data_IF_390031555600
#
_entry.id   IF_390031555600
#
_cell.length_a   1.000
_cell.length_b   1.000
_cell.length_c   1.000
_cell.angle_alpha   90.00
_cell.angle_beta   90.00
_cell.angle_gamma   90.00
#
_symmetry.space_group_name_H-M   'P 1'
#
loop_
_entity.id
_entity.type
_entity.pdbx_description
1 polymer ?
#
# COMPACT_ATOMS: atom_id res chain seq x y z
N UNK A 1 19.03 -10.51 2.13
CA UNK A 1 19.41 -8.96 2.17
C UNK A 1 19.86 -8.22 3.04
N UNK A 2 20.51 -7.49 3.60
CA UNK A 2 20.20 -6.75 4.73
C UNK A 2 19.78 -5.47 4.73
N UNK A 3 18.54 -5.26 3.41
CA UNK A 3 17.27 -4.11 3.17
C UNK A 3 16.48 -4.58 3.57
N UNK A 4 15.32 -4.01 4.23
CA UNK A 4 13.53 -4.09 3.96
C UNK A 4 13.30 -3.90 5.85
N UNK A 5 12.15 -3.44 5.40
CA UNK A 5 11.17 -2.57 7.00
C UNK A 5 10.10 -3.19 6.73
N UNK A 6 9.40 -4.32 5.99
CA UNK A 6 8.40 -4.68 5.73
C UNK A 6 7.08 -3.83 5.35
N UNK A 7 7.51 -2.56 4.83
CA UNK A 7 7.01 -1.69 4.03
C UNK A 7 6.65 -1.91 2.76
N UNK A 8 5.68 -1.80 1.98
CA UNK A 8 5.17 -1.88 0.81
C UNK A 8 5.23 -0.67 0.02
N UNK A 9 4.82 0.53 0.67
CA UNK A 9 4.76 1.66 0.63
C UNK A 9 6.21 2.37 0.14
N UNK A 10 7.10 1.93 1.24
CA UNK A 10 7.97 2.50 0.89
C UNK A 10 9.10 1.41 -0.32
N UNK A 11 8.57 0.14 -0.63
CA UNK A 11 9.06 -0.54 -1.83
C UNK A 11 8.66 0.03 -2.78
N UNK A 12 7.61 0.53 -3.38
CA UNK A 12 6.24 0.98 -4.33
C UNK A 12 7.81 2.44 -4.70
N UNK A 13 8.04 3.23 -3.34
CA UNK A 13 9.08 4.31 -3.20
C UNK A 13 10.27 4.10 -3.93
N UNK A 14 10.73 3.13 -3.63
CA UNK A 14 12.20 3.06 -4.14
C UNK A 14 12.21 1.87 -5.69
N UNK A 15 10.85 1.66 -5.93
CA UNK A 15 10.67 0.85 -7.58
C UNK A 15 10.80 2.54 -8.28
N UNK A 16 9.46 3.54 -7.75
CA UNK A 16 9.27 4.69 -8.23
C UNK A 16 10.73 5.56 -9.00
N UNK A 17 11.37 5.37 -7.84
CA UNK A 17 13.09 5.82 -7.42
C UNK A 17 13.90 5.57 -8.24
N UNK A 18 13.91 4.19 -8.23
CA UNK A 18 14.94 3.52 -9.43
C UNK A 18 14.53 3.75 -11.01
N UNK A 19 13.63 3.67 -10.89
CA UNK A 19 12.54 3.83 -12.28
C UNK A 19 12.72 5.39 -13.08
N UNK A 20 13.33 6.22 -12.29
CA UNK A 20 13.59 7.73 -12.58
C UNK A 20 11.65 8.59 -12.61
N UNK A 21 10.37 7.70 -11.90
CA UNK A 21 9.47 7.95 -12.22
C UNK A 21 9.24 9.49 -11.61
N UNK A 22 8.24 9.98 -12.53
CA UNK A 22 8.13 11.82 -12.97
C UNK A 22 6.96 11.68 -12.46
N UNK A 23 6.04 11.45 -13.48
CA UNK A 23 4.43 11.55 -13.97
C UNK A 23 3.62 11.08 -12.83
N UNK A 24 2.89 11.28 -12.43
CA UNK A 24 1.70 10.88 -11.57
C UNK A 24 0.78 9.39 -11.69
N UNK A 25 1.03 8.89 -13.33
CA UNK A 25 0.69 8.04 -13.61
C UNK A 25 1.86 6.71 -13.21
N UNK A 26 2.77 7.03 -13.78
CA UNK A 26 4.48 6.36 -13.20
C UNK A 26 4.52 5.79 -11.63
N UNK A 27 4.22 7.33 -10.91
CA UNK A 27 3.87 6.51 -9.62
C UNK A 27 2.95 5.75 -8.94
N UNK A 28 1.58 5.90 -9.52
CA UNK A 28 0.73 5.11 -9.44
C UNK A 28 0.87 3.57 -9.91
N UNK A 29 1.47 3.63 -10.86
CA UNK A 29 2.07 2.49 -11.48
C UNK A 29 3.11 1.50 -10.78
N UNK A 30 4.17 2.50 -9.67
CA UNK A 30 4.72 1.64 -8.92
C UNK A 30 4.15 1.22 -8.11
N UNK A 31 3.30 1.84 -7.37
CA UNK A 31 2.08 1.36 -5.85
C UNK A 31 1.69 0.68 -6.35
N UNK A 32 1.05 0.04 -8.02
CA UNK A 32 0.16 -0.72 -7.89
C UNK A 32 0.77 -1.96 -8.06
N UNK A 33 2.49 -2.21 -8.79
CA UNK A 33 3.12 -3.06 -8.58
C UNK A 33 2.86 -4.06 -7.08
N UNK A 34 3.29 -2.78 -6.15
CA UNK A 34 3.10 -3.69 -4.93
C UNK A 34 1.42 -4.26 -4.00
N UNK A 35 0.58 -3.49 -4.59
CA UNK A 35 -1.01 -3.52 -3.84
C UNK A 35 -1.72 -4.92 -5.12
N UNK A 36 -1.37 -4.13 -6.23
CA UNK A 36 -2.26 -5.85 -6.99
C UNK A 36 -1.65 -6.86 -7.95
N UNK A 37 -0.48 -6.17 -8.09
CA UNK A 37 0.27 -7.97 -8.84
C UNK A 37 0.74 -8.50 -8.15
N UNK A 38 1.02 -8.53 -6.85
CA UNK A 38 0.99 -9.90 -5.87
C UNK A 38 -0.15 -10.69 -5.76
N UNK A 39 -1.31 -10.55 -5.92
CA UNK A 39 -2.88 -10.79 -5.43
C UNK A 39 -2.51 -11.55 -6.81
N UNK A 40 -2.42 -10.93 -7.95
CA UNK A 40 -2.47 -11.68 -9.71
C UNK A 40 -1.25 -12.68 -9.56
N UNK A 41 -0.23 -12.52 -8.85
CA UNK A 41 0.66 -13.54 -9.14
C UNK A 41 0.53 -15.10 -8.59
N UNK A 42 -0.09 -15.05 -7.56
CA UNK A 42 -0.59 -15.80 -6.79
C UNK A 42 -2.21 -16.54 -7.16
N UNK A 43 -1.96 -16.29 -7.68
CA UNK A 43 -3.93 -17.12 -8.32
C UNK A 43 -4.97 -15.87 -7.44
N UNK A 44 -4.75 -14.84 -6.66
CA UNK A 44 -6.10 -14.81 -5.50
C UNK A 44 -6.40 -13.62 -6.57
N UNK A 45 -8.11 -13.19 -5.66
CA UNK A 45 -8.44 -12.07 -6.16
C UNK A 45 -7.94 -10.86 -6.09
N UNK A 46 -8.15 -9.88 -6.87
CA UNK A 46 -7.59 -8.56 -6.68
C UNK A 46 -8.60 -7.53 -5.47
N UNK A 47 -7.61 -7.34 -4.96
CA UNK A 47 -8.39 -6.39 -3.98
C UNK A 47 -9.12 -5.55 -3.94
N UNK A 48 -10.62 -5.27 -3.99
CA UNK A 48 -11.06 -3.77 -4.20
C UNK A 48 -12.26 -3.24 -2.64
N UNK A 49 -12.65 -2.40 -3.30
CA UNK A 49 -13.40 -1.34 -1.93
C UNK A 49 -14.68 -1.41 -2.66
N UNK A 50 -15.28 -2.45 -3.14
CA UNK A 50 -16.83 -2.49 -3.82
C UNK A 50 -17.67 -3.23 -2.70
N UNK A 51 -18.85 -3.07 -2.28
CA UNK A 51 -19.38 -3.77 -1.58
C UNK A 51 -19.62 -5.36 -1.64
N UNK A 52 -19.78 -6.18 -0.87
CA UNK A 52 -19.18 -7.80 -0.80
C UNK A 52 -18.01 -8.04 -1.05
N UNK A 53 -16.77 -7.11 -1.23
CA UNK A 53 -15.66 -7.56 -0.99
C UNK A 53 -15.37 -7.62 0.85
N UNK A 54 -14.17 -8.64 1.26
CA UNK A 54 -13.36 -8.61 2.09
C UNK A 54 -13.05 -6.80 2.58
N UNK A 55 -13.25 -6.78 3.45
CA UNK A 55 -12.85 -5.29 4.16
C UNK A 55 -11.15 -5.30 4.54
N UNK A 56 -10.61 -5.38 3.18
CA UNK A 56 -9.12 -5.47 4.01
C UNK A 56 -8.43 -3.87 3.24
N UNK A 57 -8.16 -3.22 4.18
CA UNK A 57 -7.60 -1.58 3.58
C UNK A 57 -6.95 -1.23 4.66
N UNK A 58 -6.27 -0.33 3.97
CA UNK A 58 -5.43 0.89 4.84
C UNK A 58 -5.58 2.32 5.22
N UNK A 59 -6.11 3.05 6.34
CA UNK A 59 -5.72 4.56 5.86
C UNK A 59 -4.50 5.24 6.02
N UNK A 60 -4.35 6.08 5.44
CA UNK A 60 -2.92 6.59 4.78
C UNK A 60 -3.52 8.62 4.84
N UNK A 61 -2.57 9.02 5.09
CA UNK A 61 -3.30 10.58 5.12
C UNK A 61 -2.29 11.18 3.57
N UNK A 62 -2.84 11.91 2.79
CA UNK A 62 -2.63 12.23 1.40
C UNK A 62 -3.79 12.65 0.69
N UNK A 63 -3.53 13.64 -0.09
CA UNK A 63 -4.45 14.32 -1.44
C UNK A 63 -4.64 13.28 -2.57
N UNK A 64 -3.58 12.50 -2.85
CA UNK A 64 -3.61 11.64 -3.94
C UNK A 64 -2.35 10.53 -4.19
N UNK A 65 -2.60 9.87 -4.80
CA UNK A 65 -1.95 8.06 -4.30
C UNK A 65 -0.07 8.90 -4.53
N UNK A 66 -0.33 9.18 -6.01
CA UNK A 66 1.22 9.98 -5.87
C UNK A 66 1.98 10.41 -5.44
N UNK A 67 1.47 11.60 -4.59
CA UNK A 67 1.78 12.05 -3.21
C UNK A 67 2.12 11.30 -1.99
N UNK A 68 1.20 10.13 -1.73
CA UNK A 68 1.38 9.22 -0.74
C UNK A 68 2.85 8.66 -1.08
N UNK A 69 3.05 7.61 -1.97
CA UNK A 69 4.19 7.15 -2.45
C UNK A 69 5.79 8.27 -2.44
N UNK A 70 5.48 9.41 -2.57
CA UNK A 70 6.41 10.04 -1.94
C UNK A 70 6.54 10.47 -1.09
N UNK A 71 5.36 10.87 0.06
CA UNK A 71 5.92 11.29 1.14
C UNK A 71 6.00 10.30 1.89
N UNK A 72 5.64 8.95 1.68
CA UNK A 72 5.66 7.99 2.88
C UNK A 72 5.07 8.23 4.36
N UNK A 73 4.03 8.79 4.39
CA UNK A 73 3.16 8.91 5.17
C UNK A 73 3.09 7.79 5.87
N UNK A 74 2.83 7.63 7.71
CA UNK A 74 2.48 6.38 8.17
C UNK A 74 0.93 6.38 8.13
N UNK A 75 1.00 5.08 8.22
CA UNK A 75 -0.90 4.35 8.22
C UNK A 75 -1.33 5.06 9.20
N UNK A 76 -2.83 5.60 9.18
CA UNK A 76 -3.28 5.79 10.51
C UNK A 76 -4.07 4.70 11.05
N UNK A 77 -4.64 3.70 10.28
CA UNK A 77 -4.90 2.66 10.42
C UNK A 77 -5.13 1.68 9.56
N UNK A 78 -5.22 0.29 9.85
CA UNK A 78 -5.23 -1.28 9.05
C UNK A 78 -5.97 -1.92 9.53
N UNK A 79 -7.15 -1.98 8.36
CA UNK A 79 -8.42 -2.55 8.47
C UNK A 79 -8.11 -4.47 8.34
N UNK A 80 -8.50 -5.33 8.21
CA UNK A 80 -8.73 -6.48 7.97
C UNK A 80 -9.89 -7.27 8.62
N UNK A 81 -10.85 -7.79 7.94
CA UNK A 81 -12.27 -8.50 7.54
C UNK A 81 -12.87 -8.10 8.15
N UNK A 82 -12.70 -6.71 8.58
CA UNK A 82 -13.26 -5.65 8.83
C UNK A 82 -13.58 -5.63 10.65
N UNK A 83 -11.65 -5.79 10.85
CA UNK A 83 -11.64 -5.55 12.02
C UNK A 83 -10.47 -4.33 11.64
N UNK A 84 -10.33 -4.04 12.91
CA UNK A 84 -8.73 -2.82 13.08
C UNK A 84 -7.72 -3.72 13.74
N UNK A 85 -6.71 -3.78 12.93
CA UNK A 85 -5.58 -5.06 13.08
C UNK A 85 -4.08 -3.81 13.59
N UNK A 86 -4.47 -2.43 12.75
CA UNK A 86 -3.23 -1.44 13.22
C UNK A 86 -3.67 -0.33 13.56
N UNK A 87 -3.57 0.34 14.74
CA UNK A 87 -3.62 1.87 14.47
C UNK A 87 -1.97 2.82 14.98
N UNK A 88 -2.05 4.06 14.24
CA UNK A 88 -0.67 4.88 13.92
C UNK A 88 0.27 3.69 13.56
N UNK A 89 0.38 2.83 12.60
CA UNK A 89 1.47 1.93 12.51
C UNK A 89 2.09 0.82 13.43
N UNK A 90 0.99 0.46 14.35
CA UNK A 90 1.15 -0.23 15.27
C UNK A 90 0.32 -1.31 15.50
N UNK A 91 0.50 -2.34 15.97
CA UNK A 91 -0.22 -3.70 15.97
C UNK A 91 -1.98 -2.85 16.90
N UNK A 92 -2.67 -3.06 17.04
CA UNK A 92 -3.61 -3.32 18.11
C UNK A 92 -4.04 -4.73 18.77
N UNK A 93 -3.76 -4.54 20.29
CA UNK A 93 -3.62 -5.71 21.01
C UNK A 93 -3.06 -7.05 20.90
N UNK A 94 -1.71 -6.56 20.49
CA UNK A 94 -0.24 -7.34 20.76
C UNK A 94 -0.33 -7.92 22.14
#
# INVERSE_FOLDING_TARGET
SPFGDADMLHRAHLLARVQDARLDEELEAAFRAGADDGAHLLGLARADLRPGSPADFLLVRGECLPQVVVDLPRRELVVRGGRIVARDGELVGG
#
